data_IF_563173053870
#
_entry.id   IF_563173053870
#
_cell.length_a   1.000
_cell.length_b   1.000
_cell.length_c   1.000
_cell.angle_alpha   90.00
_cell.angle_beta   90.00
_cell.angle_gamma   90.00
#
_symmetry.space_group_name_H-M   'P 1'
#
loop_
_entity.id
_entity.type
_entity.pdbx_description
1 polymer ?
#
# COMPACT_ATOMS: atom_id res chain seq x y z
N UNK A 1 6.33 10.76 29.99
CA UNK A 1 7.15 11.20 28.15
C UNK A 1 6.17 10.99 26.91
N UNK A 2 5.55 12.13 26.60
CA UNK A 2 4.44 12.20 25.59
C UNK A 2 5.13 11.99 24.17
N UNK A 3 4.79 10.40 23.79
CA UNK A 3 5.09 10.25 22.14
C UNK A 3 4.81 10.94 21.49
N UNK A 4 5.62 12.09 20.95
CA UNK A 4 4.72 12.78 19.35
C UNK A 4 4.03 12.03 18.46
N UNK A 5 2.74 12.47 18.10
CA UNK A 5 2.09 12.13 17.25
C UNK A 5 3.11 12.21 16.23
N UNK A 6 3.02 11.47 15.32
CA UNK A 6 3.69 11.47 13.90
C UNK A 6 2.63 12.26 12.79
N UNK A 7 1.44 12.23 13.13
CA UNK A 7 0.58 13.18 12.58
C UNK A 7 -0.17 14.28 12.62
N UNK A 8 -0.20 15.44 12.16
CA UNK A 8 -0.66 16.38 12.47
C UNK A 8 -2.32 16.46 12.78
N UNK A 9 -3.38 17.12 13.35
CA UNK A 9 -4.85 16.98 13.43
C UNK A 9 -5.72 17.53 12.14
N UNK A 10 -6.70 16.60 11.11
CA UNK A 10 -6.96 17.16 9.89
C UNK A 10 -7.51 18.65 10.00
N UNK A 11 -7.64 19.08 11.13
CA UNK A 11 -7.72 20.38 11.23
C UNK A 11 -6.81 21.38 11.21
N UNK A 12 -5.23 21.23 11.36
CA UNK A 12 -4.47 21.70 11.17
C UNK A 12 -3.67 21.53 9.90
N UNK A 13 -4.28 20.87 8.98
CA UNK A 13 -3.74 20.76 7.82
C UNK A 13 -4.40 21.69 7.05
N UNK A 14 -3.73 22.39 6.19
CA UNK A 14 -4.21 23.55 5.14
C UNK A 14 -4.72 23.04 3.84
N UNK A 15 -6.05 22.56 3.69
CA UNK A 15 -6.67 21.50 2.61
C UNK A 15 -6.37 22.11 1.28
N UNK A 16 -6.47 23.45 0.84
CA UNK A 16 -6.53 24.20 -0.07
C UNK A 16 -4.61 24.24 -0.26
N UNK A 17 -3.91 24.45 0.48
CA UNK A 17 -2.39 24.37 0.22
C UNK A 17 -2.15 22.97 0.02
N UNK A 18 -3.10 21.58 0.05
CA UNK A 18 -2.83 20.62 -0.54
C UNK A 18 -3.73 20.93 -1.79
N UNK A 19 -3.30 21.53 -2.54
CA UNK A 19 -3.78 21.64 -4.15
C UNK A 19 -3.45 20.19 -4.32
N UNK A 20 -4.33 19.23 -4.82
CA UNK A 20 -3.89 18.46 -6.44
C UNK A 20 -3.95 19.63 -7.73
N UNK A 21 -2.08 19.58 -7.70
CA UNK A 21 -1.97 20.24 -9.13
C UNK A 21 -2.43 19.22 -9.68
N UNK A 22 -3.14 19.30 -11.18
CA UNK A 22 -2.94 18.66 -12.11
C UNK A 22 -1.46 18.19 -12.83
N UNK A 23 -1.15 17.84 -12.53
CA UNK A 23 0.25 17.57 -13.01
C UNK A 23 0.07 17.09 -14.49
N UNK A 24 0.43 17.82 -15.31
CA UNK A 24 -0.02 17.07 -16.88
C UNK A 24 0.76 15.78 -17.01
N UNK A 25 -0.07 15.20 -17.19
CA UNK A 25 0.69 13.60 -17.09
C UNK A 25 1.53 13.01 -18.42
N UNK A 26 2.82 13.97 -17.93
CA UNK A 26 4.20 14.12 -18.87
C UNK A 26 4.64 12.43 -18.59
N UNK A 27 3.94 11.22 -18.59
CA UNK A 27 4.22 9.68 -18.93
C UNK A 27 3.78 9.57 -20.15
N UNK A 28 4.27 8.07 -20.18
CA UNK A 28 3.43 7.03 -21.31
C UNK A 28 2.99 6.18 -19.96
N UNK A 29 1.49 5.85 -19.78
CA UNK A 29 1.04 5.79 -18.10
C UNK A 29 1.46 3.63 -18.69
N UNK A 30 1.84 3.07 -17.93
CA UNK A 30 2.31 1.49 -17.58
C UNK A 30 0.77 0.87 -18.19
N UNK A 31 -0.08 1.19 -17.70
CA UNK A 31 -1.46 0.59 -18.08
C UNK A 31 -2.49 1.85 -17.37
N UNK A 32 -3.61 0.82 -17.80
CA UNK A 32 -5.12 1.48 -17.21
C UNK A 32 -5.14 1.71 -15.85
N UNK A 33 -4.44 0.86 -15.12
CA UNK A 33 -4.39 0.68 -13.66
C UNK A 33 -3.45 1.54 -12.93
N UNK A 34 -2.39 2.46 -14.15
CA UNK A 34 -1.39 3.23 -13.23
C UNK A 34 -2.26 4.29 -12.02
N UNK A 35 -1.33 3.96 -11.23
CA UNK A 35 -1.74 4.81 -10.09
C UNK A 35 -2.93 4.19 -9.23
N UNK A 36 -3.53 3.37 -9.52
CA UNK A 36 -4.86 2.54 -8.94
C UNK A 36 -4.55 2.00 -7.75
N UNK A 37 -5.06 2.52 -6.40
CA UNK A 37 -4.62 1.85 -4.95
C UNK A 37 -5.37 0.38 -4.84
N UNK A 38 -4.96 -0.30 -4.27
CA UNK A 38 -4.95 -1.92 -4.37
C UNK A 38 -4.79 -2.63 -2.71
N UNK A 39 -5.40 -2.89 -2.00
CA UNK A 39 -5.11 -3.88 -1.24
C UNK A 39 -5.11 -5.21 -1.53
N UNK A 40 -4.33 -5.61 -0.53
CA UNK A 40 -4.05 -7.05 -0.87
C UNK A 40 -4.57 -8.36 0.35
N UNK A 41 -4.87 -8.96 0.10
CA UNK A 41 -5.66 -10.05 1.16
C UNK A 41 -4.55 -10.78 2.06
N UNK A 42 -4.72 -10.72 3.09
CA UNK A 42 -3.67 -11.13 4.22
C UNK A 42 -3.32 -12.21 3.80
N UNK A 43 -3.51 -13.24 3.41
CA UNK A 43 -3.12 -14.51 3.21
C UNK A 43 -2.63 -14.41 1.98
N UNK A 44 -2.12 -13.09 1.08
CA UNK A 44 -1.16 -13.56 -0.42
C UNK A 44 -0.06 -12.55 -0.06
N UNK A 45 0.68 -13.10 -0.50
CA UNK A 45 2.69 -12.47 -0.50
C UNK A 45 3.00 -11.46 -1.21
N UNK A 46 3.17 -10.26 -0.04
CA UNK A 46 3.21 -9.05 -1.02
C UNK A 46 4.82 -8.04 -0.08
N UNK A 47 5.58 -7.91 -0.46
CA UNK A 47 7.06 -7.90 0.05
C UNK A 47 6.85 -6.03 -0.21
N UNK A 48 7.37 -5.78 1.36
CA UNK A 48 7.88 -6.15 2.20
C UNK A 48 6.56 -6.31 3.42
N UNK A 49 5.34 -6.62 3.47
CA UNK A 49 4.24 -6.33 4.30
C UNK A 49 4.15 -8.00 4.18
N UNK A 50 4.24 -8.24 5.99
CA UNK A 50 4.42 -10.18 6.10
C UNK A 50 2.69 -10.41 5.70
N UNK A 51 2.92 -11.52 5.53
CA UNK A 51 1.62 -12.59 5.76
C UNK A 51 1.29 -13.19 6.45
N UNK A 52 0.22 -12.74 7.57
CA UNK A 52 -0.34 -13.08 8.81
C UNK A 52 -1.33 -14.60 8.88
N UNK A 53 -1.80 -14.44 7.13
CA UNK A 53 -3.16 -15.60 7.59
C UNK A 53 -4.57 -15.01 8.36
N UNK A 54 -4.35 -13.49 8.71
CA UNK A 54 -4.92 -13.43 10.09
C UNK A 54 -5.01 -13.97 11.33
N UNK A 55 -3.22 -13.97 11.40
CA UNK A 55 -3.48 -14.64 12.42
C UNK A 55 -1.70 -13.91 13.12
N UNK A 56 -1.86 -14.82 14.68
CA UNK A 56 -0.67 -13.63 15.19
C UNK A 56 0.63 -13.88 15.55
N UNK A 57 0.80 -15.63 14.94
CA UNK A 57 1.97 -16.26 15.14
C UNK A 57 2.78 -16.69 13.49
N UNK A 58 1.99 -16.65 12.49
CA UNK A 58 2.22 -17.37 11.27
C UNK A 58 3.64 -16.73 10.20
N UNK A 59 3.65 -15.25 11.08
CA UNK A 59 4.38 -14.62 10.22
C UNK A 59 6.08 -14.91 11.14
N UNK A 60 6.16 -15.51 12.09
CA UNK A 60 7.86 -15.80 13.12
C UNK A 60 7.80 -17.59 11.84
N UNK A 61 6.96 -17.82 11.04
CA UNK A 61 7.33 -19.13 11.10
C UNK A 61 7.02 -19.17 9.29
N UNK A 62 6.93 -18.20 8.85
CA UNK A 62 6.79 -18.30 7.03
C UNK A 62 7.29 -16.80 6.66
N UNK A 63 8.29 -16.14 6.41
CA UNK A 63 8.85 -15.00 5.62
C UNK A 63 8.57 -14.97 3.94
N UNK A 64 8.61 -13.39 4.25
CA UNK A 64 7.78 -13.29 2.94
C UNK A 64 8.93 -12.66 2.13
N UNK A 65 9.79 -13.45 1.20
CA UNK A 65 10.90 -12.91 0.89
C UNK A 65 10.90 -12.20 -1.17
N UNK A 66 9.54 -12.75 -1.54
CA UNK A 66 9.35 -11.97 -2.81
C UNK A 66 7.37 -11.48 -2.50
N UNK A 67 7.38 -11.09 -3.94
CA UNK A 67 5.97 -10.82 -4.52
C UNK A 67 5.32 -12.11 -4.67
N UNK A 68 3.99 -12.48 -4.09
CA UNK A 68 2.79 -13.42 -4.96
C UNK A 68 3.00 -13.05 -6.44
N UNK A 69 2.69 -14.26 -7.56
CA UNK A 69 2.58 -14.05 -8.90
C UNK A 69 1.56 -12.51 -9.31
N UNK A 70 0.43 -13.35 -8.72
CA UNK A 70 -0.10 -11.62 -8.96
C UNK A 70 -0.20 -10.50 -8.71
N UNK A 71 0.30 -10.32 -7.38
CA UNK A 71 1.08 -8.97 -7.09
C UNK A 71 2.26 -8.36 -7.87
N UNK A 72 3.18 -9.18 -7.90
CA UNK A 72 4.14 -8.89 -9.27
C UNK A 72 3.97 -8.54 -10.59
N UNK A 73 2.76 -9.07 -10.93
CA UNK A 73 1.80 -8.87 -12.44
C UNK A 73 1.22 -6.92 -11.96
N UNK A 74 0.13 -6.88 -11.03
CA UNK A 74 -0.17 -5.88 -10.42
C UNK A 74 0.78 -4.58 -10.50
N UNK A 75 1.95 -5.17 -9.47
CA UNK A 75 2.84 -4.55 -9.43
C UNK A 75 3.11 -3.48 -10.70
N UNK A 76 3.73 -4.74 -12.12
CA UNK A 76 4.19 -4.35 -13.43
C UNK A 76 3.27 -3.16 -14.08
N UNK A 77 1.96 -3.25 -14.02
CA UNK A 77 1.05 -2.41 -14.58
C UNK A 77 0.73 -1.01 -13.62
N UNK A 78 1.48 -0.95 -12.52
CA UNK A 78 1.89 0.55 -12.14
C UNK A 78 0.53 0.52 -10.77
N UNK A 79 -0.07 -0.27 -10.44
CA UNK A 79 -1.16 -0.21 -9.03
C UNK A 79 -0.21 0.86 -7.94
N UNK A 80 -0.62 1.31 -7.07
CA UNK A 80 -0.16 1.87 -5.57
C UNK A 80 -0.83 0.70 -4.71
N UNK A 81 0.10 -0.31 -3.90
CA UNK A 81 -0.23 -1.48 -2.77
C UNK A 81 -0.72 -0.11 -1.55
N UNK A 82 -1.79 -0.28 -1.04
CA UNK A 82 -1.77 0.56 0.20
C UNK A 82 -1.49 -0.45 1.42
N UNK A 83 -1.28 -1.63 1.21
CA UNK A 83 -1.55 -2.73 2.43
C UNK A 83 -2.24 -3.82 2.10
N UNK A 84 -2.08 -3.85 3.40
CA UNK A 84 -2.75 -5.81 3.88
C UNK A 84 -4.12 -5.93 4.53
N UNK A 85 -5.15 -6.18 3.58
CA UNK A 85 -6.22 -6.32 4.21
C UNK A 85 -6.82 -7.56 5.02
N UNK A 86 -7.65 -6.95 5.90
CA UNK A 86 -8.44 -7.74 7.32
C UNK A 86 -8.95 -9.20 6.43
N UNK A 87 -8.69 -10.27 7.01
CA UNK A 87 -9.27 -11.70 6.72
C UNK A 87 -9.86 -12.46 7.59
N UNK A 88 -11.10 -13.10 7.66
CA UNK A 88 -11.52 -14.02 8.52
C UNK A 88 -10.23 -15.52 8.80
#
# INVERSE_FOLDING_TARGET
>A
MRKKRLMAPLEEVDLPAVKYEDEEFQGNPLSILYGIFVAIKDDIDCYPHRTTGATTWMHGLCFVMENAVCVSRLHRCGVIFVGKANTH
#
